data_IF_372889993688
#
_entry.id   IF_372889993688
#
_cell.length_a   1.000
_cell.length_b   1.000
_cell.length_c   1.000
_cell.angle_alpha   90.00
_cell.angle_beta   90.00
_cell.angle_gamma   90.00
#
_symmetry.space_group_name_H-M   'P 1'
#
loop_
_entity.id
_entity.type
_entity.pdbx_description
1 polymer ?
#
# COMPACT_ATOMS: atom_id res chain seq x y z
N UNK A 1 -9.53 6.48 -10.47
CA UNK A 1 -10.01 5.76 -9.12
C UNK A 1 -10.99 6.84 -8.68
N UNK A 2 -11.38 7.93 -8.28
CA UNK A 2 -12.31 8.89 -7.82
C UNK A 2 -13.75 8.57 -8.46
N UNK A 3 -13.55 8.15 -9.74
CA UNK A 3 -15.21 7.87 -10.29
C UNK A 3 -15.55 6.58 -9.87
N UNK A 4 -14.88 5.52 -9.46
CA UNK A 4 -15.23 3.99 -8.90
C UNK A 4 -14.48 4.36 -7.41
N UNK A 5 -14.89 5.10 -6.49
CA UNK A 5 -14.59 5.03 -5.50
C UNK A 5 -15.32 3.92 -4.41
N UNK A 6 -16.61 3.64 -4.59
CA UNK A 6 -17.39 2.89 -4.13
C UNK A 6 -16.87 1.05 -4.82
N UNK A 7 -16.77 1.46 -5.88
CA UNK A 7 -16.61 -0.30 -6.50
C UNK A 7 -15.13 -0.84 -6.00
N UNK A 8 -13.94 0.30 -5.63
CA UNK A 8 -13.08 -0.21 -4.87
C UNK A 8 -13.38 -0.75 -3.77
N UNK A 9 -13.76 0.24 -2.78
CA UNK A 9 -13.93 -0.24 -1.46
C UNK A 9 -14.73 -1.25 -1.03
N UNK A 10 -15.61 -1.35 -2.22
CA UNK A 10 -16.48 -2.57 -1.96
C UNK A 10 -15.98 -4.03 -2.05
N UNK A 11 -15.14 -3.70 -3.21
CA UNK A 11 -14.61 -4.94 -4.33
C UNK A 11 -13.18 -5.44 -4.08
N UNK A 12 -12.58 -4.76 -3.17
CA UNK A 12 -11.50 -4.97 -2.75
C UNK A 12 -11.59 -5.21 -1.45
N UNK A 13 -11.48 -6.15 -0.96
CA UNK A 13 -11.12 -6.86 0.75
C UNK A 13 -9.99 -6.48 1.79
N UNK A 14 -8.79 -6.32 0.15
CA UNK A 14 -7.47 -6.06 0.41
C UNK A 14 -7.03 -5.00 -0.63
N UNK A 15 -6.60 -3.68 0.06
CA UNK A 15 -5.79 -2.84 -0.77
C UNK A 15 -4.62 -2.48 0.30
N UNK A 16 -3.72 -2.69 -0.17
CA UNK A 16 -2.76 -2.97 0.53
C UNK A 16 -1.54 -2.14 -0.37
N UNK A 17 -0.76 -1.28 0.50
CA UNK A 17 0.45 -0.47 -0.14
C UNK A 17 1.44 -0.83 1.03
N UNK A 18 2.75 -1.23 0.55
CA UNK A 18 3.90 -1.29 1.49
C UNK A 18 5.23 -0.45 0.74
N UNK A 19 6.10 0.00 1.40
CA UNK A 19 7.36 0.33 1.07
C UNK A 19 8.13 0.54 2.08
N UNK A 20 9.53 0.34 1.62
CA UNK A 20 10.68 0.10 2.01
C UNK A 20 11.34 1.32 3.18
N UNK A 21 10.27 1.74 3.42
CA UNK A 21 10.54 3.54 4.33
C UNK A 21 10.96 4.61 3.88
N UNK A 22 11.73 5.65 4.37
CA UNK A 22 12.09 6.85 3.78
C UNK A 22 13.30 6.78 3.08
N UNK A 23 14.09 5.52 3.45
CA UNK A 23 15.20 5.19 2.32
C UNK A 23 14.93 4.76 0.76
N UNK A 24 13.45 4.26 0.67
CA UNK A 24 13.22 3.99 -0.51
C UNK A 24 13.01 5.33 -1.45
N UNK A 25 13.52 5.46 -2.60
CA UNK A 25 13.63 5.78 -3.65
C UNK A 25 12.18 6.26 -3.82
N UNK A 26 10.80 5.51 -3.83
CA UNK A 26 9.90 5.99 -3.92
C UNK A 26 8.70 6.83 -2.66
N UNK A 27 9.34 6.21 -1.94
CA UNK A 27 9.15 7.09 -0.76
C UNK A 27 7.35 8.17 -0.71
N UNK A 28 8.59 9.21 -0.94
CA UNK A 28 7.94 10.93 -1.54
C UNK A 28 6.65 10.61 -2.34
N UNK A 29 6.73 9.89 -3.52
CA UNK A 29 5.98 9.90 -4.52
C UNK A 29 4.77 8.52 -3.92
N UNK A 30 4.90 7.78 -3.21
CA UNK A 30 3.77 6.52 -2.50
C UNK A 30 3.15 7.77 -1.57
N UNK A 31 4.03 8.55 -0.28
CA UNK A 31 2.98 9.60 0.16
C UNK A 31 1.85 10.41 -0.44
N UNK A 32 2.75 10.93 -1.46
CA UNK A 32 1.85 11.50 -2.94
C UNK A 32 0.46 10.70 -2.91
N UNK A 33 1.00 9.81 -3.37
CA UNK A 33 -0.22 8.82 -3.69
C UNK A 33 -1.24 8.42 -2.90
N UNK A 34 -1.12 8.23 -1.32
CA UNK A 34 -1.58 7.80 -0.55
C UNK A 34 -2.40 9.21 0.07
N UNK A 35 -2.09 10.07 0.26
CA UNK A 35 -3.05 11.84 0.67
C UNK A 35 -3.91 11.85 -0.37
N UNK A 36 -3.52 10.72 -1.63
CA UNK A 36 -4.79 11.34 -3.04
C UNK A 36 -5.81 10.10 -2.60
N UNK A 37 -5.40 9.12 -2.15
CA UNK A 37 -6.30 8.24 -1.33
C UNK A 37 -7.26 8.35 -0.81
N UNK A 38 -6.37 9.39 0.35
CA UNK A 38 -7.41 10.17 1.21
C UNK A 38 -8.30 11.00 0.96
N UNK A 39 -7.83 11.85 0.04
CA UNK A 39 -8.54 12.70 -0.59
C UNK A 39 -10.24 12.29 -1.32
N UNK A 40 -9.85 11.28 -1.90
CA UNK A 40 -11.19 10.49 -2.65
C UNK A 40 -11.58 9.75 -1.77
N UNK A 41 -11.42 9.27 -0.32
CA UNK A 41 -12.02 8.38 0.31
C UNK A 41 -11.81 6.83 0.37
N UNK A 42 -10.69 6.58 -0.52
CA UNK A 42 -10.38 5.15 -0.79
C UNK A 42 -9.77 4.53 0.22
N UNK A 43 -10.40 3.39 0.53
CA UNK A 43 -9.75 2.49 1.96
C UNK A 43 -8.76 1.55 1.26
N UNK A 44 -7.66 1.85 2.35
CA UNK A 44 -6.13 0.92 1.83
C UNK A 44 -5.75 0.52 2.84
N UNK A 45 -4.58 -0.45 2.82
CA UNK A 45 -4.07 -0.56 4.29
C UNK A 45 -2.15 -0.14 4.15
N UNK A 46 -2.01 0.92 4.96
CA UNK A 46 -0.54 0.70 4.89
C UNK A 46 1.09 0.21 5.71
N UNK A 47 2.04 -0.38 5.31
CA UNK A 47 2.52 -0.86 5.81
C UNK A 47 4.33 -0.27 5.22
N UNK A 48 5.09 -0.82 6.24
CA UNK A 48 6.29 -0.15 5.94
C UNK A 48 7.60 -1.25 6.69
N UNK A 49 8.84 -1.79 6.13
CA UNK A 49 9.68 -2.19 6.56
C UNK A 49 11.16 -1.37 6.05
N UNK A 50 11.97 -1.13 6.96
CA UNK A 50 12.93 0.14 6.69
C UNK A 50 14.02 -0.76 5.94
N UNK A 51 14.63 -0.37 5.11
CA UNK A 51 15.91 -0.67 4.16
C UNK A 51 15.98 -0.50 2.76
N UNK A 52 15.06 0.68 1.93
CA UNK A 52 15.08 1.01 0.57
C UNK A 52 14.73 0.40 -0.31
N UNK A 53 14.83 0.26 -1.51
CA UNK A 53 14.46 -0.10 -3.08
C UNK A 53 15.14 -1.61 -2.87
N UNK A 54 14.78 -2.68 -1.89
CA UNK A 54 15.78 -3.75 -1.45
C UNK A 54 14.96 -4.97 -1.28
N UNK A 55 15.24 -6.04 -1.59
CA UNK A 55 14.67 -7.48 -1.62
C UNK A 55 14.66 -8.09 -0.33
N UNK A 56 14.90 -7.35 0.73
CA UNK A 56 14.32 -8.14 1.57
C UNK A 56 13.37 -7.22 2.57
N UNK A 57 13.22 -6.37 1.71
CA UNK A 57 11.95 -5.23 1.81
C UNK A 57 10.95 -5.96 1.26
N UNK A 58 11.09 -6.27 0.03
CA UNK A 58 9.87 -7.06 -0.30
C UNK A 58 9.49 -8.38 -0.12
N UNK A 59 10.57 -9.13 0.26
CA UNK A 59 10.30 -10.60 1.15
C UNK A 59 9.45 -10.38 2.26
N UNK A 60 10.21 -9.76 3.20
CA UNK A 60 8.88 -9.38 4.58
C UNK A 60 7.36 -8.72 4.10
N UNK A 61 7.50 -7.92 2.95
CA UNK A 61 6.04 -7.67 2.55
C UNK A 61 5.17 -8.60 1.80
N UNK A 62 5.48 -9.45 1.39
CA UNK A 62 4.86 -10.81 0.42
C UNK A 62 4.57 -11.33 1.29
N UNK A 63 5.91 -11.79 3.22
CA UNK A 63 5.06 -12.36 3.79
C UNK A 63 3.54 -11.99 4.95
N UNK A 64 3.87 -10.65 5.01
CA UNK A 64 2.83 -10.27 5.88
C UNK A 64 1.99 -9.77 4.67
N UNK A 65 1.82 -10.00 3.19
CA UNK A 65 0.74 -9.22 3.04
C UNK A 65 -0.24 -11.15 2.58
N UNK A 66 0.52 -11.95 2.57
CA UNK A 66 0.08 -13.65 1.79
C UNK A 66 -0.49 -14.21 3.33
N UNK A 67 -0.27 -13.60 4.49
CA UNK A 67 -1.25 -13.78 5.82
C UNK A 67 -2.89 -13.25 5.80
N UNK A 68 -2.97 -12.17 4.68
CA UNK A 68 -4.36 -11.77 5.18
C UNK A 68 -4.70 -12.30 4.06
N UNK A 69 -4.74 -12.79 2.79
CA UNK A 69 -5.34 -13.52 1.80
C UNK A 69 -6.15 -14.33 1.96
N UNK A 70 -7.58 -14.06 1.48
CA UNK A 70 -8.00 -15.44 1.37
C UNK A 70 -9.27 -15.88 2.56
N UNK A 71 -9.15 -14.68 4.18
CA UNK A 71 -9.66 -14.73 5.13
C UNK A 71 -11.25 -13.91 4.60
#
# INVERSE_FOLDING_TARGET
>A
MKNNTTTINTNLKELWVSMGGKEDIAHANCQIMLKKFDDMGIKYKYSEYAGGHSWPVWRHDIFLFSQILFK
#
